data_IF_952342273538
#
_entry.id   IF_952342273538
#
_cell.length_a   1.000
_cell.length_b   1.000
_cell.length_c   1.000
_cell.angle_alpha   90.00
_cell.angle_beta   90.00
_cell.angle_gamma   90.00
#
_symmetry.space_group_name_H-M   'P 1'
#
loop_
_entity.id
_entity.type
_entity.pdbx_description
1 polymer ?
#
# COMPACT_ATOMS: atom_id res chain seq x y z
N UNK A 1 -1.59 0.24 -15.44
CA UNK A 1 -1.36 0.40 -16.44
C UNK A 1 -1.71 1.55 -17.20
N UNK A 2 -0.94 2.64 -17.97
CA UNK A 2 -1.84 3.84 -18.44
C UNK A 2 -1.11 4.12 -19.94
N UNK A 3 -1.34 4.68 -21.14
CA UNK A 3 -1.27 4.39 -22.19
C UNK A 3 -0.08 5.74 -22.01
N UNK A 4 0.74 5.54 -22.80
CA UNK A 4 2.18 6.67 -22.93
C UNK A 4 2.14 7.21 -24.15
N UNK A 5 1.72 6.53 -25.41
CA UNK A 5 1.72 6.72 -26.72
C UNK A 5 1.02 6.30 -27.52
N UNK A 6 0.38 6.75 -28.87
CA UNK A 6 -0.34 5.93 -29.75
C UNK A 6 0.40 6.35 -30.91
N UNK A 7 0.88 5.61 -31.62
CA UNK A 7 1.17 5.65 -33.40
C UNK A 7 2.23 6.69 -32.87
N UNK A 8 3.01 6.97 -31.84
CA UNK A 8 3.66 7.89 -31.61
C UNK A 8 3.46 9.54 -31.14
N UNK A 9 2.17 9.71 -30.85
CA UNK A 9 1.61 10.70 -30.33
C UNK A 9 1.81 10.03 -29.40
N UNK A 10 2.44 10.97 -28.29
CA UNK A 10 2.28 11.17 -26.77
C UNK A 10 1.39 11.72 -25.94
N UNK A 11 0.22 10.67 -25.46
CA UNK A 11 -1.17 10.80 -25.03
C UNK A 11 -0.74 10.92 -23.34
N UNK A 12 0.35 10.77 -22.87
CA UNK A 12 0.51 11.05 -20.98
C UNK A 12 0.01 11.78 -20.54
N UNK A 13 0.01 12.91 -21.04
CA UNK A 13 -0.78 14.08 -20.06
C UNK A 13 -2.33 15.10 -20.79
N UNK A 14 -3.02 14.01 -21.68
CA UNK A 14 -4.10 14.18 -22.63
C UNK A 14 -5.10 14.18 -21.79
N UNK A 15 -6.13 15.08 -21.52
CA UNK A 15 -7.39 14.36 -21.00
C UNK A 15 -8.13 13.08 -21.50
N UNK A 16 -9.27 12.67 -21.34
CA UNK A 16 -10.20 11.61 -21.75
C UNK A 16 -10.24 12.11 -22.92
N UNK A 17 -10.85 13.08 -23.90
CA UNK A 17 -11.82 13.41 -24.60
C UNK A 17 -10.18 13.49 -26.16
N UNK A 18 -9.34 14.19 -25.26
CA UNK A 18 -8.24 14.43 -26.82
C UNK A 18 -7.73 13.03 -26.43
N UNK A 19 -7.35 11.95 -25.44
CA UNK A 19 -6.84 10.62 -26.28
C UNK A 19 -7.40 9.85 -26.64
N UNK A 20 -8.87 9.92 -26.41
CA UNK A 20 -10.06 9.28 -27.39
C UNK A 20 -10.12 9.77 -28.74
N UNK A 21 -9.92 11.15 -29.05
CA UNK A 21 -9.69 11.73 -30.50
C UNK A 21 -8.78 11.15 -31.13
N UNK A 22 -7.52 11.21 -30.30
CA UNK A 22 -6.14 10.23 -31.38
C UNK A 22 -6.55 8.69 -31.63
N UNK A 23 -7.42 8.08 -30.43
CA UNK A 23 -7.42 6.90 -30.97
C UNK A 23 -8.43 6.56 -31.65
N UNK A 24 -9.56 7.76 -32.44
CA UNK A 24 -10.31 7.36 -32.76
C UNK A 24 -9.76 7.93 -34.65
N UNK A 25 -8.67 8.48 -34.71
CA UNK A 25 -8.24 9.21 -35.51
C UNK A 25 -6.77 8.46 -36.27
N UNK A 26 -6.88 6.73 -35.35
CA UNK A 26 -6.14 5.92 -35.51
C UNK A 26 -6.59 4.84 -37.12
N UNK A 27 -6.18 4.51 -37.80
CA UNK A 27 -6.37 3.66 -39.45
C UNK A 27 -5.48 2.86 -39.37
N UNK A 28 -6.00 1.25 -38.80
CA UNK A 28 -5.24 0.60 -39.75
C UNK A 28 -4.34 -0.14 -38.21
N UNK A 29 -3.02 -0.74 -38.08
CA UNK A 29 -1.92 -1.00 -37.25
C UNK A 29 -1.68 0.12 -36.23
N UNK A 30 -1.91 -0.30 -35.11
CA UNK A 30 -1.94 0.79 -34.14
C UNK A 30 -1.36 0.42 -33.35
N UNK A 31 0.15 1.09 -32.89
CA UNK A 31 1.10 0.80 -31.93
C UNK A 31 0.81 1.95 -30.72
N UNK A 32 0.78 1.08 -30.04
CA UNK A 32 0.84 1.47 -28.11
C UNK A 32 1.47 1.22 -27.87
N UNK A 33 2.35 2.33 -26.66
CA UNK A 33 3.26 2.41 -25.84
C UNK A 33 2.93 2.15 -24.18
N UNK A 34 2.33 1.15 -24.07
CA UNK A 34 2.09 1.45 -22.28
C UNK A 34 2.92 1.55 -21.46
N UNK A 35 2.62 2.59 -20.34
CA UNK A 35 3.25 2.86 -18.97
C UNK A 35 2.88 1.67 -18.54
N UNK A 36 3.77 0.23 -17.84
CA UNK A 36 3.96 -0.12 -16.71
C UNK A 36 4.39 1.10 -15.45
N UNK A 37 2.78 1.50 -14.54
CA UNK A 37 2.67 2.43 -13.84
C UNK A 37 3.87 1.09 -12.64
N UNK A 38 4.85 1.45 -12.39
CA UNK A 38 6.16 1.84 -11.59
C UNK A 38 5.33 2.30 -10.65
N UNK A 39 4.66 0.95 -9.27
CA UNK A 39 4.13 1.65 -8.21
C UNK A 39 4.80 1.79 -7.31
N UNK A 40 5.24 3.23 -7.67
CA UNK A 40 5.63 4.21 -6.20
C UNK A 40 4.57 4.72 -5.72
N UNK A 41 4.25 4.22 -4.50
CA UNK A 41 3.93 4.35 -3.35
C UNK A 41 3.05 5.18 -3.55
N UNK A 42 1.79 5.45 -4.37
CA UNK A 42 1.08 7.03 -4.03
C UNK A 42 -0.30 6.51 -5.10
N UNK A 43 -0.69 5.29 -4.92
CA UNK A 43 -1.96 5.32 -5.51
C UNK A 43 -3.00 5.16 -4.23
N UNK A 44 -3.76 6.95 -4.35
CA UNK A 44 -4.69 7.36 -3.52
C UNK A 44 -5.18 6.55 -1.95
N UNK A 45 -4.61 6.72 -1.64
CA UNK A 45 -4.81 6.38 -0.07
C UNK A 45 -3.86 6.97 0.73
N UNK A 46 -3.82 7.82 2.06
CA UNK A 46 -2.32 8.50 2.66
C UNK A 46 -1.45 7.43 3.25
N UNK A 47 -0.69 6.51 2.45
CA UNK A 47 0.02 6.18 3.19
C UNK A 47 1.18 6.97 3.59
N UNK A 48 1.46 6.57 5.14
CA UNK A 48 2.70 7.19 5.96
C UNK A 48 3.66 6.66 6.31
N UNK A 49 4.61 6.33 6.48
CA UNK A 49 5.77 5.58 7.23
C UNK A 49 6.03 6.03 8.73
N UNK A 50 5.90 4.94 9.30
CA UNK A 50 6.53 5.36 11.08
C UNK A 50 7.27 4.34 11.93
N UNK A 51 8.21 5.35 12.21
CA UNK A 51 9.23 4.43 13.17
C UNK A 51 9.10 4.09 14.82
N UNK A 52 8.92 3.57 14.80
CA UNK A 52 8.64 2.96 16.21
C UNK A 52 9.80 2.09 17.05
N UNK A 53 10.33 2.94 18.31
CA UNK A 53 11.32 2.23 19.27
C UNK A 53 10.31 1.21 20.09
N UNK A 54 10.62 -0.26 20.28
CA UNK A 54 10.18 -1.26 21.03
C UNK A 54 10.74 -1.03 22.50
N UNK A 55 9.77 -1.31 23.00
CA UNK A 55 9.48 -0.43 24.36
C UNK A 55 9.76 -1.56 25.56
N UNK A 56 9.62 -1.69 26.76
CA UNK A 56 9.81 -3.12 27.95
C UNK A 56 8.66 -3.73 27.12
N UNK A 57 7.46 -3.71 26.98
CA UNK A 57 6.28 -4.12 26.47
C UNK A 57 5.59 -4.40 25.41
N UNK A 58 6.78 -4.33 24.33
CA UNK A 58 6.69 -4.71 23.28
C UNK A 58 6.50 -2.77 22.33
N UNK A 59 5.86 -3.05 21.33
CA UNK A 59 5.03 -1.72 20.61
C UNK A 59 4.08 -1.07 21.21
N UNK A 60 3.43 -1.78 21.53
CA UNK A 60 2.25 -1.05 22.65
C UNK A 60 0.94 -0.81 21.26
N UNK A 61 0.77 -1.41 20.81
CA UNK A 61 -0.79 -1.74 20.04
C UNK A 61 -1.11 -3.34 19.91
N UNK A 62 -2.13 -3.42 19.51
CA UNK A 62 -2.45 -4.82 18.98
C UNK A 62 -3.40 -4.97 17.26
N UNK A 63 -3.16 -5.77 17.28
CA UNK A 63 -3.55 -5.85 15.56
C UNK A 63 -4.32 -7.10 15.18
N UNK A 64 -5.47 -6.75 14.67
CA UNK A 64 -6.57 -7.28 13.42
C UNK A 64 -6.32 -7.76 12.10
N UNK A 65 -6.74 -8.79 12.02
CA UNK A 65 -6.63 -9.25 10.53
C UNK A 65 -6.65 -11.02 10.59
N UNK A 66 -7.25 -10.87 9.16
CA UNK A 66 -7.37 -12.95 9.10
C UNK A 66 -7.54 -13.19 7.49
N UNK A 67 -6.92 -13.78 7.25
CA UNK A 67 -6.41 -13.69 5.65
C UNK A 67 -6.48 -15.17 5.46
N UNK A 68 -7.50 -15.88 6.31
CA UNK A 68 -8.03 -17.48 6.11
C UNK A 68 -9.55 -17.30 6.35
N UNK A 69 -9.82 -15.82 6.61
CA UNK A 69 -11.87 -15.70 6.24
C UNK A 69 -12.05 -15.75 5.21
N UNK A 70 -12.12 -16.34 4.67
CA UNK A 70 -13.22 -16.22 2.94
C UNK A 70 -14.71 -16.20 3.72
N UNK A 71 -15.24 -15.63 2.95
CA UNK A 71 -15.18 -14.74 1.59
C UNK A 71 -14.34 -13.60 1.93
N UNK A 72 -14.01 -12.86 3.09
CA UNK A 72 -13.90 -11.57 3.44
C UNK A 72 -12.59 -11.51 4.10
N UNK A 73 -11.23 -11.66 2.91
CA UNK A 73 -10.15 -11.19 3.59
C UNK A 73 -10.19 -10.06 4.53
N UNK A 74 -9.54 -9.97 6.08
CA UNK A 74 -9.41 -8.61 6.58
C UNK A 74 -7.83 -8.48 6.60
N UNK A 75 -7.40 -7.60 5.88
CA UNK A 75 -6.33 -6.87 6.25
C UNK A 75 -5.53 -7.03 7.49
N UNK A 76 -4.63 -6.68 7.91
CA UNK A 76 -3.82 -6.18 9.00
C UNK A 76 -4.29 -4.91 9.24
N UNK A 77 -5.29 -4.84 10.72
CA UNK A 77 -5.37 -3.27 11.04
C UNK A 77 -5.33 -3.27 13.07
N UNK A 78 -4.90 -1.95 13.03
CA UNK A 78 -4.65 -1.73 14.58
C UNK A 78 -5.73 -1.79 15.15
N UNK A 79 -5.93 -2.94 16.12
CA UNK A 79 -7.31 -2.68 17.06
C UNK A 79 -7.07 -1.75 18.41
N UNK A 80 -6.01 -1.78 18.76
CA UNK A 80 -5.97 -0.85 20.51
C UNK A 80 -4.61 -0.18 20.09
N UNK A 81 -4.05 1.17 20.18
CA UNK A 81 -2.77 1.67 20.97
C UNK A 81 -2.95 2.30 22.60
N UNK A 82 -1.63 1.76 22.90
CA UNK A 82 -1.66 2.40 24.55
C UNK A 82 -0.85 3.45 24.39
N UNK A 83 -1.30 4.56 25.36
CA UNK A 83 -0.97 5.88 25.11
C UNK A 83 0.24 6.38 25.36
N UNK A 84 1.35 5.56 26.45
CA UNK A 84 2.33 5.71 26.61
C UNK A 84 3.15 5.26 25.67
N UNK A 85 3.02 4.19 24.54
CA UNK A 85 3.66 3.57 23.95
C UNK A 85 4.61 4.39 22.63
N UNK A 86 5.49 3.83 21.79
CA UNK A 86 6.01 4.36 20.73
C UNK A 86 4.98 4.05 20.07
N UNK A 87 3.57 3.45 20.07
CA UNK A 87 2.66 3.80 18.78
C UNK A 87 1.90 4.68 19.23
N UNK A 88 2.10 5.71 19.97
CA UNK A 88 0.79 6.88 19.96
C UNK A 88 0.72 7.26 18.89
N UNK A 89 1.54 7.40 17.97
CA UNK A 89 1.56 8.05 16.42
C UNK A 89 0.82 7.27 15.78
N UNK A 90 0.26 6.31 16.33
CA UNK A 90 -0.80 5.36 15.20
C UNK A 90 -2.31 5.57 15.90
N UNK A 91 -3.13 5.11 15.03
CA UNK A 91 -4.66 5.19 15.26
C UNK A 91 -5.05 4.02 15.48
N UNK A 92 -6.37 3.62 16.29
CA UNK A 92 -6.97 2.57 16.35
C UNK A 92 -8.08 2.61 14.43
N UNK A 93 -8.04 1.57 13.91
CA UNK A 93 -8.21 1.52 12.39
C UNK A 93 -7.55 1.43 11.31
N UNK A 94 -5.85 1.99 11.53
CA UNK A 94 -5.00 2.39 10.85
C UNK A 94 -4.50 0.84 10.10
N UNK A 95 -4.35 1.33 9.07
CA UNK A 95 -3.90 -0.45 8.18
C UNK A 95 -2.15 -0.10 8.31
N UNK A 96 -1.98 -1.30 8.62
CA UNK A 96 -0.56 -2.00 8.50
C UNK A 96 -0.15 -2.56 7.41
N UNK A 97 0.62 -1.79 6.29
CA UNK A 97 0.35 -2.33 5.26
C UNK A 97 2.06 -3.24 4.74
N UNK A 98 2.72 -2.78 5.41
CA UNK A 98 4.56 -3.29 5.66
C UNK A 98 4.79 -3.26 6.55
N UNK A 99 5.94 -4.31 7.43
CA UNK A 99 6.80 -4.22 8.48
C UNK A 99 8.32 -4.31 7.76
N UNK A 100 9.12 -3.39 8.56
CA UNK A 100 10.39 -3.36 7.84
C UNK A 100 10.94 -3.82 6.53
N UNK A 101 10.51 -2.57 5.61
CA UNK A 101 10.17 -3.17 4.27
C UNK A 101 9.48 -4.94 3.66
N UNK A 102 8.31 -5.53 4.61
CA UNK A 102 7.68 -6.83 4.64
C UNK A 102 6.70 -6.40 4.26
N UNK A 103 6.45 -6.51 2.89
CA UNK A 103 4.45 -6.38 2.66
C UNK A 103 3.78 -7.31 3.33
N UNK A 104 2.47 -7.22 3.89
CA UNK A 104 1.69 -7.84 5.01
C UNK A 104 0.85 -8.18 4.19
N UNK A 105 0.55 -7.95 2.52
CA UNK A 105 -0.49 -7.89 2.08
C UNK A 105 -0.40 -9.96 1.60
N UNK A 106 -1.70 -10.12 1.79
CA UNK A 106 -1.32 -11.86 1.46
C UNK A 106 -0.58 -12.86 2.84
N UNK A 107 -0.78 -12.20 3.80
CA UNK A 107 -0.40 -12.64 5.10
C UNK A 107 -0.75 -12.94 6.15
N UNK A 108 -0.91 -13.98 7.30
CA UNK A 108 -1.85 -14.80 8.07
C UNK A 108 -1.45 -13.51 8.67
N UNK A 109 -2.70 -13.52 9.73
CA UNK A 109 -2.41 -12.64 11.28
C UNK A 109 -0.73 -13.15 12.26
N UNK A 110 -0.93 -14.49 11.83
CA UNK A 110 0.23 -15.16 12.84
C UNK A 110 1.81 -14.65 11.95
N UNK A 111 1.45 -14.68 10.60
CA UNK A 111 2.63 -13.95 9.75
C UNK A 111 3.26 -12.70 10.07
N UNK A 112 1.99 -11.36 10.31
CA UNK A 112 2.36 -10.41 10.59
C UNK A 112 2.43 -10.26 12.52
N UNK A 113 2.13 -10.53 12.91
CA UNK A 113 2.89 -11.15 14.44
C UNK A 113 4.08 -11.26 14.29
N UNK A 114 4.77 -12.41 13.84
CA UNK A 114 5.94 -12.39 13.47
C UNK A 114 6.87 -12.07 13.30
N UNK A 115 6.61 -10.90 11.96
CA UNK A 115 7.39 -10.05 11.53
C UNK A 115 7.29 -9.02 12.93
N UNK A 116 7.00 -8.23 13.08
CA UNK A 116 6.58 -7.71 14.65
C UNK A 116 7.38 -7.79 15.40
N UNK A 117 7.93 -9.19 15.54
CA UNK A 117 8.40 -9.69 16.60
C UNK A 117 9.70 -10.03 16.66
N UNK A 118 9.85 -10.44 15.16
CA UNK A 118 11.21 -10.59 14.43
C UNK A 118 12.17 -9.31 14.31
N UNK A 119 11.68 -8.06 13.64
CA UNK A 119 11.62 -6.89 13.82
C UNK A 119 12.48 -6.32 15.27
N UNK A 120 13.86 -5.67 14.99
CA UNK A 120 15.08 -5.04 15.59
C UNK A 120 14.29 -4.27 16.79
N UNK A 121 15.20 -3.58 17.58
CA UNK A 121 14.68 -2.36 18.51
C UNK A 121 14.02 -1.42 18.03
N UNK A 122 13.94 -0.84 16.28
CA UNK A 122 13.11 0.10 15.25
C UNK A 122 12.78 -0.70 14.53
N UNK A 123 11.15 -0.59 14.79
CA UNK A 123 10.25 -1.21 13.29
C UNK A 123 9.53 0.06 12.15
N UNK A 124 9.91 -0.09 11.40
CA UNK A 124 9.54 0.48 10.18
C UNK A 124 7.86 0.31 10.05
N UNK A 125 7.02 0.92 9.82
CA UNK A 125 5.60 0.27 9.50
C UNK A 125 5.22 1.50 8.33
N UNK A 126 4.49 0.99 7.37
CA UNK A 126 3.78 1.69 6.19
C UNK A 126 2.25 1.67 6.71
N UNK A 127 2.21 2.57 6.65
CA UNK A 127 0.41 2.60 7.47
C UNK A 127 -0.66 3.43 6.65
N UNK A 128 -1.84 2.95 6.02
CA UNK A 128 -2.50 3.82 5.35
C UNK A 128 -4.05 3.54 5.91
N UNK A 129 -4.61 5.22 6.64
CA UNK A 129 -5.15 5.42 7.35
C UNK A 129 -6.43 5.85 6.46
#
# INVERSE_FOLDING_TARGET
DHILSVNGIDISKMNHDEAAAVLKTAVGKVNIKLGRYKANESGEGRCRTVMLERGTDGLGFSIIGDYRSLPRYLPIYVKTVHEEAAAVVLKRGDRIVAVDHHNLTGLTHQQAVQLLKNSLQTVTLTIHS
#
